data_IF_705594132561
#
_entry.id   IF_705594132561
#
_cell.length_a   1.000
_cell.length_b   1.000
_cell.length_c   1.000
_cell.angle_alpha   90.00
_cell.angle_beta   90.00
_cell.angle_gamma   90.00
#
_symmetry.space_group_name_H-M   'P 1'
#
loop_
_entity.id
_entity.type
_entity.pdbx_description
1 polymer ?
#
# COMPACT_ATOMS: atom_id res chain seq x y z
N UNK A 1 6.40 20.59 -31.65
CA UNK A 1 5.44 20.60 -30.13
C UNK A 1 6.51 20.68 -29.36
N UNK A 2 6.07 21.78 -28.14
CA UNK A 2 6.65 21.64 -26.89
C UNK A 2 5.41 21.47 -26.10
N UNK A 3 6.28 20.35 -25.86
CA UNK A 3 5.46 19.38 -24.30
C UNK A 3 5.40 20.60 -23.52
N UNK A 4 4.61 20.81 -22.32
CA UNK A 4 4.38 20.77 -20.57
C UNK A 4 4.97 20.44 -20.23
N UNK A 5 6.00 21.60 -19.33
CA UNK A 5 7.18 20.86 -18.18
C UNK A 5 5.70 20.35 -17.26
N UNK A 6 6.31 19.07 -16.48
CA UNK A 6 5.36 17.79 -15.58
C UNK A 6 6.27 18.23 -14.09
N UNK A 7 4.98 19.16 -13.71
CA UNK A 7 6.06 19.55 -12.09
C UNK A 7 4.90 18.92 -10.95
N UNK A 8 4.21 17.86 -11.08
CA UNK A 8 2.49 17.08 -10.82
C UNK A 8 3.29 15.76 -10.23
N UNK A 9 4.56 15.46 -9.89
CA UNK A 9 5.03 14.08 -9.30
C UNK A 9 4.76 13.43 -8.32
N UNK A 10 3.72 14.34 -7.27
CA UNK A 10 3.07 13.74 -5.96
C UNK A 10 2.03 13.20 -6.17
N UNK A 11 1.04 13.59 -7.62
CA UNK A 11 -0.28 12.87 -8.15
C UNK A 11 0.37 11.64 -8.30
N UNK A 12 1.39 11.83 -9.46
CA UNK A 12 2.06 10.09 -9.90
C UNK A 12 3.11 10.12 -10.58
N UNK A 13 3.77 9.29 -10.81
CA UNK A 13 5.20 9.32 -11.75
C UNK A 13 5.05 8.57 -13.18
N UNK A 14 5.60 8.64 -14.17
CA UNK A 14 6.23 8.26 -15.30
C UNK A 14 7.25 6.86 -14.66
N UNK A 15 6.58 5.79 -15.02
CA UNK A 15 7.31 4.76 -14.51
C UNK A 15 8.59 4.44 -15.39
N UNK A 16 9.27 4.67 -15.04
CA UNK A 16 10.91 3.96 -14.90
C UNK A 16 11.00 3.02 -16.50
N UNK A 17 11.44 3.28 -17.16
CA UNK A 17 11.86 2.54 -18.39
C UNK A 17 12.36 0.36 -18.17
N UNK A 18 13.07 0.86 -17.12
CA UNK A 18 13.47 -0.24 -16.68
C UNK A 18 12.77 -1.20 -15.99
N UNK A 19 11.30 -0.64 -15.42
CA UNK A 19 10.10 -1.03 -14.41
C UNK A 19 9.01 -1.70 -15.76
N UNK A 20 9.01 -0.82 -16.73
CA UNK A 20 8.30 -1.53 -17.73
C UNK A 20 8.69 -2.33 -18.63
N UNK A 21 9.94 -2.53 -18.87
CA UNK A 21 10.65 -3.77 -19.41
C UNK A 21 10.38 -5.20 -18.42
N UNK A 22 10.58 -5.14 -17.15
CA UNK A 22 10.44 -6.14 -16.41
C UNK A 22 9.08 -6.59 -16.06
N UNK A 23 7.97 -5.64 -16.69
CA UNK A 23 6.61 -6.03 -16.40
C UNK A 23 6.40 -6.48 -17.43
N UNK A 24 6.88 -6.18 -18.59
CA UNK A 24 5.81 -7.04 -20.15
C UNK A 24 6.78 -8.32 -20.00
N UNK A 25 8.01 -8.74 -19.44
CA UNK A 25 8.44 -10.03 -19.71
C UNK A 25 7.58 -11.00 -18.72
N UNK A 26 5.91 -10.18 -18.49
CA UNK A 26 4.94 -10.89 -17.60
C UNK A 26 3.85 -11.14 -18.26
N UNK A 27 3.39 -10.61 -19.23
CA UNK A 27 2.22 -10.33 -19.60
C UNK A 27 2.04 -11.35 -20.95
N UNK A 28 3.03 -11.78 -21.91
CA UNK A 28 2.89 -12.00 -23.27
C UNK A 28 2.52 -13.36 -22.93
N UNK A 29 2.25 -14.61 -23.95
CA UNK A 29 2.35 -15.97 -24.22
C UNK A 29 3.92 -16.58 -24.40
N UNK A 30 4.85 -15.33 -24.99
CA UNK A 30 6.03 -15.98 -24.63
C UNK A 30 6.58 -15.90 -23.04
N UNK A 31 6.30 -15.35 -22.58
CA UNK A 31 6.73 -14.49 -20.97
C UNK A 31 5.99 -15.32 -20.07
N UNK A 32 6.22 -15.00 -18.57
CA UNK A 32 5.65 -15.58 -16.95
C UNK A 32 4.38 -15.05 -16.77
N UNK A 33 3.22 -15.60 -17.64
CA UNK A 33 1.94 -15.30 -17.89
C UNK A 33 1.38 -15.53 -16.58
N UNK A 34 1.63 -16.82 -15.98
CA UNK A 34 1.50 -17.97 -14.90
C UNK A 34 0.96 -17.51 -13.71
N UNK A 35 -0.15 -18.01 -13.44
CA UNK A 35 -1.01 -17.74 -12.39
C UNK A 35 -0.04 -18.38 -11.13
N UNK A 36 0.70 -17.36 -9.92
CA UNK A 36 1.51 -17.86 -8.85
C UNK A 36 0.96 -18.63 -8.02
N UNK A 37 -0.72 -18.77 -8.48
CA UNK A 37 -1.62 -19.98 -7.24
C UNK A 37 -1.37 -21.20 -7.97
N UNK A 38 -1.01 -21.28 -8.91
CA UNK A 38 -1.12 -22.79 -9.43
C UNK A 38 0.30 -23.53 -9.37
N UNK A 39 -0.14 -24.45 -8.26
CA UNK A 39 0.99 -25.04 -7.53
C UNK A 39 1.60 -26.35 -8.48
N UNK A 40 0.84 -26.95 -9.59
CA UNK A 40 0.75 -27.95 -10.03
C UNK A 40 1.55 -27.73 -11.59
N UNK A 41 2.19 -27.27 -11.80
CA UNK A 41 2.65 -27.27 -13.35
C UNK A 41 3.51 -25.75 -13.19
N UNK A 42 4.85 -25.93 -14.02
CA UNK A 42 6.17 -24.99 -14.55
C UNK A 42 5.73 -23.44 -14.51
N UNK A 43 4.39 -23.50 -15.16
CA UNK A 43 3.99 -22.10 -15.08
C UNK A 43 3.77 -21.31 -13.67
N UNK A 44 3.24 -21.64 -13.07
CA UNK A 44 2.65 -21.27 -11.80
C UNK A 44 3.76 -20.73 -10.95
N UNK A 45 4.48 -22.28 -11.31
CA UNK A 45 6.04 -21.92 -10.05
C UNK A 45 6.98 -20.96 -10.22
N UNK A 46 6.69 -20.72 -11.84
CA UNK A 46 7.91 -19.01 -12.72
C UNK A 46 7.37 -18.32 -12.41
N UNK A 47 5.97 -18.11 -11.89
CA UNK A 47 5.11 -16.87 -11.45
C UNK A 47 5.52 -16.67 -9.74
N UNK A 48 5.20 -17.66 -8.89
CA UNK A 48 5.27 -17.39 -7.60
C UNK A 48 7.12 -16.69 -7.25
N UNK A 49 8.01 -17.16 -8.19
CA UNK A 49 9.28 -17.21 -7.71
C UNK A 49 9.38 -15.90 -8.20
N UNK A 50 8.65 -15.16 -9.14
CA UNK A 50 8.92 -13.37 -9.68
C UNK A 50 7.96 -12.87 -8.42
N UNK A 51 7.09 -13.36 -7.99
CA UNK A 51 6.46 -12.73 -6.97
C UNK A 51 7.33 -12.59 -5.60
N UNK A 52 8.25 -13.66 -5.43
CA UNK A 52 8.56 -13.86 -4.31
C UNK A 52 9.84 -13.10 -3.92
N UNK A 53 10.51 -13.07 -5.34
CA UNK A 53 11.53 -12.37 -6.03
C UNK A 53 11.39 -10.29 -5.69
N UNK A 54 9.97 -10.31 -5.98
CA UNK A 54 9.23 -8.85 -6.10
C UNK A 54 9.31 -8.56 -4.96
N UNK A 55 8.65 -9.58 -3.79
CA UNK A 55 8.18 -9.01 -2.72
C UNK A 55 9.73 -8.80 -1.61
N UNK A 56 10.34 -9.61 -2.19
CA UNK A 56 12.41 -9.66 -0.76
C UNK A 56 12.76 -8.11 -1.55
N UNK A 57 12.65 -7.77 -2.90
CA UNK A 57 13.11 -6.32 -3.07
C UNK A 57 12.35 -5.32 -2.21
N UNK A 58 11.11 -5.54 -2.03
CA UNK A 58 10.28 -4.30 -1.66
C UNK A 58 10.59 -4.47 0.05
N UNK A 59 11.01 -5.73 0.59
CA UNK A 59 11.08 -6.15 2.01
C UNK A 59 12.74 -5.23 2.23
N UNK A 60 13.45 -5.73 1.29
CA UNK A 60 15.12 -5.12 1.47
C UNK A 60 15.16 -3.93 1.74
N UNK A 61 14.13 -2.95 0.75
CA UNK A 61 14.26 -1.46 0.69
C UNK A 61 13.61 -0.96 2.12
N UNK A 62 12.22 -1.41 2.79
CA UNK A 62 11.94 -1.42 3.70
C UNK A 62 12.73 -1.87 5.19
N UNK A 63 13.72 -2.35 4.87
CA UNK A 63 14.66 -3.51 5.88
C UNK A 63 13.45 -4.29 7.24
N UNK A 64 13.06 -4.93 6.15
CA UNK A 64 12.44 -6.24 7.05
C UNK A 64 11.62 -7.07 6.70
N UNK A 65 11.38 -7.98 7.14
CA UNK A 65 10.75 -9.90 6.56
C UNK A 65 10.42 -10.11 5.09
N UNK A 66 10.28 -10.57 4.54
CA UNK A 66 9.34 -10.36 3.07
C UNK A 66 7.66 -11.32 4.16
N UNK A 67 7.92 -12.03 4.69
CA UNK A 67 6.42 -12.40 4.96
C UNK A 67 5.34 -11.08 5.87
N UNK A 68 6.70 -9.92 5.99
CA UNK A 68 5.36 -8.83 6.25
C UNK A 68 5.24 -7.91 5.53
N UNK A 69 5.36 -8.31 4.12
CA UNK A 69 4.98 -7.28 2.85
C UNK A 69 4.15 -8.50 2.49
N UNK A 70 2.37 -7.41 2.89
CA UNK A 70 1.25 -7.85 1.90
C UNK A 70 1.06 -7.14 0.86
N UNK A 71 0.44 -7.33 -0.40
CA UNK A 71 0.04 -6.80 -1.41
C UNK A 71 -1.56 -6.44 -1.50
N UNK A 72 -1.49 -5.36 -2.04
CA UNK A 72 -2.77 -4.97 -2.12
C UNK A 72 -3.01 -4.48 -3.53
N UNK A 73 -3.72 -3.56 -3.97
CA UNK A 73 -3.94 -2.46 -5.20
C UNK A 73 -3.50 -1.30 -5.02
N UNK A 74 -3.37 -0.72 -3.94
CA UNK A 74 -2.75 0.44 -3.54
C UNK A 74 -2.44 0.61 -2.36
N UNK A 75 -2.21 2.45 -2.34
CA UNK A 75 -2.07 2.82 -0.88
C UNK A 75 -3.20 3.02 0.15
N UNK A 76 -4.12 3.28 -0.78
CA UNK A 76 -5.27 3.34 -0.51
C UNK A 76 -6.11 2.31 0.18
N UNK A 77 -5.96 1.04 -0.78
CA UNK A 77 -6.13 -0.40 0.46
C UNK A 77 -5.54 -0.70 1.39
N UNK A 78 -4.77 -0.44 1.03
CA UNK A 78 -3.21 -0.61 2.35
C UNK A 78 -3.68 0.14 3.77
N UNK A 79 -4.02 1.32 3.67
CA UNK A 79 -4.29 1.87 4.18
C UNK A 79 -5.91 1.61 5.29
N UNK A 80 -6.95 1.34 4.42
CA UNK A 80 -8.22 0.65 4.82
C UNK A 80 -8.01 -0.36 5.75
N UNK A 81 -7.33 -1.44 4.66
CA UNK A 81 -6.59 -2.87 5.66
C UNK A 81 -6.04 -2.29 6.95
N UNK A 82 -5.24 -1.59 6.97
CA UNK A 82 -4.09 -1.21 8.56
C UNK A 82 -4.94 -1.15 9.55
N UNK A 83 -6.01 0.55 9.14
CA UNK A 83 -6.87 0.97 9.98
C UNK A 83 -8.16 -0.21 10.66
N UNK A 84 -8.56 -0.40 9.81
CA UNK A 84 -9.76 -1.09 9.96
C UNK A 84 -9.42 -2.59 10.28
N UNK A 85 -9.02 -3.06 9.48
CA UNK A 85 -8.09 -4.52 10.53
C UNK A 85 -7.58 -4.59 11.84
N UNK A 86 -7.10 -3.59 12.11
CA UNK A 86 -6.62 -3.67 13.60
C UNK A 86 -7.79 -3.08 14.51
N UNK A 87 -8.03 -1.94 13.93
CA UNK A 87 -9.67 -1.54 14.63
C UNK A 87 -10.67 -2.60 14.87
N UNK A 88 -11.14 -3.75 13.78
CA UNK A 88 -11.84 -4.49 14.27
C UNK A 88 -11.31 -6.15 15.05
N UNK A 89 -9.95 -5.75 14.83
CA UNK A 89 -8.96 -7.63 15.17
C UNK A 89 -8.93 -6.85 17.21
N UNK A 90 -8.75 -5.72 17.18
CA UNK A 90 -8.68 -5.20 18.87
C UNK A 90 -9.51 -4.86 19.03
N UNK A 91 -10.73 -4.89 18.63
CA UNK A 91 -12.24 -4.10 19.41
C UNK A 91 -12.75 -3.98 20.70
N UNK A 92 -12.17 -5.65 21.06
CA UNK A 92 -12.25 -5.91 22.85
C UNK A 92 -11.19 -5.69 23.72
N UNK A 93 -10.26 -4.90 23.36
CA UNK A 93 -9.21 -3.72 24.04
C UNK A 93 -9.24 -2.75 24.05
N UNK A 94 -10.50 -2.34 23.31
CA UNK A 94 -10.54 -0.70 23.27
C UNK A 94 -11.11 -0.38 22.09
N UNK A 95 -11.94 0.66 21.66
CA UNK A 95 -12.27 1.25 20.25
C UNK A 95 -11.61 2.74 20.60
N UNK A 96 -10.77 3.52 21.11
CA UNK A 96 -10.09 4.45 20.65
C UNK A 96 -9.08 4.91 20.00
N UNK A 97 -8.91 5.61 18.88
CA UNK A 97 -8.06 5.55 17.78
C UNK A 97 -7.41 6.99 17.57
N UNK A 98 -6.37 7.46 16.98
CA UNK A 98 -5.79 8.18 17.70
C UNK A 98 -5.12 8.78 16.13
N UNK A 99 -5.42 9.85 15.29
CA UNK A 99 -4.69 10.02 13.56
C UNK A 99 -4.77 11.93 13.84
N UNK A 100 -4.34 12.00 13.14
CA UNK A 100 -3.87 13.69 12.28
C UNK A 100 -4.95 13.99 11.87
N UNK A 101 -5.35 15.18 11.62
CA UNK A 101 -6.18 15.90 10.88
C UNK A 101 -5.41 16.03 9.04
N UNK A 102 -4.02 16.51 9.01
CA UNK A 102 -3.62 16.58 7.65
C UNK A 102 -3.24 14.71 7.64
N UNK A 103 -3.70 14.18 7.64
CA UNK A 103 -3.73 12.31 7.03
C UNK A 103 -4.54 12.77 5.62
N UNK A 104 -4.24 11.59 4.64
CA UNK A 104 -4.28 11.43 3.19
C UNK A 104 -6.28 10.74 3.72
N UNK A 105 -6.74 11.30 2.57
CA UNK A 105 -8.57 10.74 2.86
C UNK A 105 -8.60 9.21 2.59
N UNK A 106 -7.60 8.69 2.59
CA UNK A 106 -8.00 7.12 2.76
C UNK A 106 -7.88 6.60 4.16
N UNK A 107 -7.35 7.20 5.11
CA UNK A 107 -6.82 7.18 6.44
C UNK A 107 -8.20 7.98 7.24
N UNK A 108 -8.59 9.33 6.60
CA UNK A 108 -9.61 9.64 7.69
C UNK A 108 -10.70 9.29 7.35
N UNK A 109 -11.20 9.26 5.88
CA UNK A 109 -12.37 8.48 5.16
C UNK A 109 -12.78 7.13 5.53
N UNK A 110 -11.75 6.40 6.22
CA UNK A 110 -11.41 5.38 7.21
C UNK A 110 -11.87 5.22 8.47
N UNK A 111 -10.94 6.28 9.12
CA UNK A 111 -11.69 6.33 10.02
C UNK A 111 -12.88 7.29 10.47
N UNK A 112 -13.53 8.08 9.63
CA UNK A 112 -15.38 8.51 9.54
C UNK A 112 -15.65 7.23 9.61
N UNK A 113 -15.74 6.36 8.70
CA UNK A 113 -16.89 5.20 8.55
C UNK A 113 -16.32 4.24 9.94
N UNK A 114 -15.03 4.02 11.07
CA UNK A 114 -15.44 3.91 12.61
C UNK A 114 -15.74 4.09 13.00
N UNK A 115 -15.85 5.60 13.20
CA UNK A 115 -16.66 6.45 13.64
C UNK A 115 -18.09 6.23 13.56
N UNK A 116 -18.80 5.76 12.38
CA UNK A 116 -19.73 5.19 12.65
C UNK A 116 -20.27 3.78 12.88
N UNK A 117 -19.41 3.18 13.00
CA UNK A 117 -19.61 1.77 13.55
C UNK A 117 -19.37 2.05 15.12
N UNK A 118 -19.28 2.95 15.82
CA UNK A 118 -18.66 3.18 17.14
C UNK A 118 -17.72 3.50 17.46
N UNK A 119 -16.60 3.09 16.85
CA UNK A 119 -15.24 3.46 17.25
C UNK A 119 -15.15 5.19 17.53
N UNK A 120 -14.27 5.72 18.77
CA UNK A 120 -14.07 7.08 18.99
C UNK A 120 -13.19 6.92 18.37
N UNK A 121 -12.49 8.52 17.86
CA UNK A 121 -11.81 8.70 17.35
C UNK A 121 -11.32 10.15 17.33
N UNK A 122 -10.17 10.83 17.92
CA UNK A 122 -8.94 11.62 17.78
C UNK A 122 -8.54 12.53 16.83
N UNK A 123 -9.03 13.49 16.40
CA UNK A 123 -7.82 13.70 15.01
C UNK A 123 -7.03 15.23 15.69
N UNK A 124 -6.22 15.35 15.75
CA UNK A 124 -5.10 15.85 16.28
C UNK A 124 -5.15 17.24 15.19
N UNK A 125 -5.03 18.39 16.14
CA UNK A 125 -4.12 19.10 15.37
C UNK A 125 -2.86 19.81 14.73
N UNK A 126 -2.29 20.18 13.91
CA UNK A 126 -1.05 20.21 13.52
C UNK A 126 -0.80 21.73 14.02
N UNK A 127 1.22 21.58 14.46
CA UNK A 127 1.24 23.33 14.15
C UNK A 127 0.67 23.91 12.90
N UNK A 128 1.59 25.60 12.76
CA UNK A 128 1.42 25.96 11.49
C UNK A 128 2.66 25.41 10.69
N UNK A 129 3.42 24.75 10.96
CA UNK A 129 4.46 23.88 10.44
C UNK A 129 4.14 22.94 10.01
N UNK A 130 3.01 22.38 10.33
CA UNK A 130 2.34 21.03 9.91
C UNK A 130 2.66 19.41 10.88
N UNK A 131 3.55 20.15 11.85
CA UNK A 131 4.18 19.44 12.39
C UNK A 131 3.16 18.95 14.08
N UNK A 132 3.28 17.55 14.37
CA UNK A 132 2.05 17.04 15.19
C UNK A 132 3.24 16.75 16.63
N UNK A 133 3.22 17.31 17.62
CA UNK A 133 3.52 16.91 18.64
C UNK A 133 3.26 15.87 19.67
N UNK A 134 4.40 15.25 20.85
CA UNK A 134 4.04 14.14 21.01
C UNK A 134 2.95 14.87 22.66
N UNK A 135 3.05 16.40 23.36
CA UNK A 135 2.29 16.46 24.47
C UNK A 135 1.24 17.14 23.89
#
# INVERSE_FOLDING_TARGET
>A
MQVPIYLDYSSTTPVDPRVVEKMVECLSMEGNFGNPASRSHVFGWKAEEAVETARRHVADLLNCDPREIVWTSGATEADNLAIKGAAHFYAKKGKHIITSKIEHKAVLDSCRQLEREGFEVTYLEPGSDGIITPE
#
